data_IF_771191741768
#
_entry.id   IF_771191741768
#
_cell.length_a   1.000
_cell.length_b   1.000
_cell.length_c   1.000
_cell.angle_alpha   90.00
_cell.angle_beta   90.00
_cell.angle_gamma   90.00
#
_symmetry.space_group_name_H-M   'P 1'
#
loop_
_entity.id
_entity.type
_entity.pdbx_description
1 polymer ?
#
# COMPACT_ATOMS: atom_id res chain seq x y z
N UNK A 1 -20.79 8.89 -6.84
CA UNK A 1 -19.53 9.49 -8.04
C UNK A 1 -18.64 8.38 -7.63
N UNK A 2 -18.67 7.80 -9.26
CA UNK A 2 -17.58 7.06 -9.52
C UNK A 2 -16.07 7.51 -10.01
N UNK A 3 -15.64 7.02 -9.30
CA UNK A 3 -13.95 7.11 -9.45
C UNK A 3 -13.66 7.29 -10.92
N UNK A 4 -13.38 8.19 -11.72
CA UNK A 4 -12.84 8.24 -12.89
C UNK A 4 -11.19 7.48 -12.90
N UNK A 5 -11.04 6.62 -13.73
CA UNK A 5 -9.88 5.82 -13.89
C UNK A 5 -8.72 7.00 -14.52
N UNK A 6 -7.68 6.99 -13.36
CA UNK A 6 -6.63 8.16 -13.68
C UNK A 6 -5.58 7.46 -13.91
N UNK A 7 -5.22 6.62 -14.47
CA UNK A 7 -3.78 6.01 -13.77
C UNK A 7 -3.69 4.67 -15.24
N UNK A 8 -2.76 4.47 -16.33
CA UNK A 8 -2.15 3.23 -16.98
C UNK A 8 -1.77 2.11 -16.38
N UNK A 9 -1.74 1.40 -17.61
CA UNK A 9 -1.89 -0.25 -16.91
C UNK A 9 -1.21 -0.51 -16.25
N UNK A 10 0.24 0.26 -16.63
CA UNK A 10 2.20 0.68 -16.00
C UNK A 10 1.50 0.84 -14.96
N UNK A 11 1.11 2.30 -15.12
CA UNK A 11 1.06 2.69 -13.54
C UNK A 11 0.63 1.72 -11.90
N UNK A 12 -0.66 1.05 -12.63
CA UNK A 12 -1.64 0.28 -11.89
C UNK A 12 -0.88 -0.88 -11.20
N UNK A 13 -0.25 -2.01 -11.96
CA UNK A 13 0.59 -3.11 -11.96
C UNK A 13 1.80 -2.18 -11.35
N UNK A 14 2.41 -1.12 -11.43
CA UNK A 14 3.44 -0.71 -10.25
C UNK A 14 3.01 -0.63 -8.98
N UNK A 15 2.32 0.28 -8.98
CA UNK A 15 1.30 0.19 -7.19
C UNK A 15 0.98 -1.04 -6.83
N UNK A 16 0.31 -1.92 -7.48
CA UNK A 16 -0.15 -3.36 -7.08
C UNK A 16 1.02 -4.09 -6.70
N UNK A 17 2.18 -3.78 -6.99
CA UNK A 17 3.09 -4.92 -6.77
C UNK A 17 3.93 -4.52 -5.58
N UNK A 18 3.77 -2.54 -5.37
CA UNK A 18 4.61 -1.85 -4.50
C UNK A 18 3.62 -2.37 -2.71
N UNK A 19 2.09 -2.23 -3.58
CA UNK A 19 1.50 -2.33 -2.38
C UNK A 19 1.17 -3.64 -1.45
N UNK A 20 1.41 -4.73 -2.56
CA UNK A 20 1.29 -6.34 -2.30
C UNK A 20 3.03 -6.31 -1.57
N UNK A 21 4.19 -5.53 -1.84
CA UNK A 21 5.26 -5.60 -0.99
C UNK A 21 5.29 -4.95 0.28
N UNK A 22 4.92 -3.91 0.20
CA UNK A 22 4.17 -3.30 2.10
C UNK A 22 3.42 -3.75 2.90
N UNK A 23 2.38 -4.66 2.05
CA UNK A 23 1.43 -5.48 2.75
C UNK A 23 2.74 -6.62 3.46
N UNK A 24 2.74 -7.22 2.78
CA UNK A 24 3.96 -8.30 3.05
C UNK A 24 5.24 -8.34 4.12
N UNK A 25 5.72 -6.70 3.71
CA UNK A 25 6.41 -6.59 4.81
C UNK A 25 5.54 -6.27 6.14
N UNK A 26 4.48 -5.77 6.05
CA UNK A 26 3.77 -4.90 7.28
C UNK A 26 3.17 -6.70 8.29
N UNK A 27 3.08 -7.67 7.31
CA UNK A 27 2.41 -9.02 7.76
C UNK A 27 3.66 -9.61 8.61
N UNK A 28 5.16 -9.39 7.58
CA UNK A 28 6.36 -10.23 7.94
C UNK A 28 7.08 -9.44 9.37
N UNK A 29 6.71 -8.54 9.44
CA UNK A 29 7.04 -7.59 10.50
C UNK A 29 6.17 -7.94 11.60
N UNK A 30 4.73 -8.42 11.56
CA UNK A 30 3.76 -8.56 12.80
C UNK A 30 4.42 -9.52 13.32
N UNK A 31 4.32 -10.81 12.08
CA UNK A 31 4.97 -12.30 12.64
C UNK A 31 6.16 -12.19 13.17
N UNK A 32 7.18 -11.27 13.05
CA UNK A 32 8.00 -11.55 13.73
C UNK A 32 7.82 -10.86 14.87
N UNK A 33 7.58 -9.93 15.50
CA UNK A 33 7.32 -9.35 16.56
C UNK A 33 6.70 -10.36 17.53
N UNK A 34 5.28 -11.11 17.04
CA UNK A 34 4.89 -12.16 17.67
C UNK A 34 5.61 -13.78 18.02
N UNK A 35 6.44 -13.48 16.97
CA UNK A 35 7.76 -15.10 17.53
C UNK A 35 8.33 -14.85 18.44
N UNK A 36 9.19 -13.63 18.01
CA UNK A 36 10.67 -13.05 18.84
C UNK A 36 10.56 -12.18 19.84
N UNK A 37 9.17 -11.77 20.23
CA UNK A 37 8.80 -10.72 20.76
C UNK A 37 9.17 -9.43 20.43
N UNK A 38 8.64 -7.97 20.82
CA UNK A 38 8.91 -6.41 20.33
C UNK A 38 8.19 -5.64 21.43
N UNK A 39 8.15 -4.46 21.44
CA UNK A 39 7.39 -3.75 22.07
C UNK A 39 6.41 -3.54 21.04
N UNK A 40 5.65 -2.57 21.76
CA UNK A 40 3.90 -2.31 20.83
C UNK A 40 4.31 -1.12 19.74
N UNK A 41 5.48 -0.35 19.61
CA UNK A 41 6.07 0.44 18.68
C UNK A 41 6.06 -0.59 17.02
N UNK A 42 6.67 -1.78 17.18
CA UNK A 42 6.29 -2.90 16.00
C UNK A 42 5.44 -3.69 15.41
N UNK A 43 4.57 -3.52 16.64
CA UNK A 43 2.69 -3.73 16.52
C UNK A 43 2.32 -2.76 15.85
N UNK A 44 2.22 -1.80 16.30
CA UNK A 44 1.79 -0.21 15.49
C UNK A 44 2.69 0.37 13.75
N UNK A 45 3.72 -0.29 13.65
CA UNK A 45 4.39 0.25 12.17
C UNK A 45 4.04 -1.19 11.37
N UNK A 46 4.27 -2.56 11.96
CA UNK A 46 3.22 -3.47 11.23
C UNK A 46 2.08 -3.35 10.83
N UNK A 47 1.59 -2.47 11.42
CA UNK A 47 -0.22 -2.62 10.79
C UNK A 47 -0.05 -1.27 10.25
N UNK A 48 0.38 -0.18 10.43
CA UNK A 48 1.06 0.88 9.52
C UNK A 48 1.13 0.04 7.91
N UNK A 49 2.22 -0.78 8.38
CA UNK A 49 2.24 -1.08 6.79
C UNK A 49 1.48 -1.90 6.23
N UNK A 50 1.15 -3.02 6.60
CA UNK A 50 -0.45 -3.57 6.31
C UNK A 50 -1.37 -2.15 5.68
N UNK A 51 -2.08 -1.51 6.62
CA UNK A 51 -2.80 -0.35 6.04
C UNK A 51 -2.38 0.18 4.90
N UNK A 52 -1.56 0.85 4.87
CA UNK A 52 -0.41 1.47 3.86
C UNK A 52 -0.18 0.81 2.46
N UNK A 53 -0.09 -0.84 2.53
CA UNK A 53 -0.12 -1.65 1.41
C UNK A 53 -1.74 -1.65 1.05
N UNK A 54 -2.42 -2.10 1.73
CA UNK A 54 -3.73 -2.58 1.47
C UNK A 54 -4.44 -1.29 0.43
N UNK A 55 -4.06 -0.31 0.89
CA UNK A 55 -4.75 1.26 0.02
C UNK A 55 -4.35 1.24 -1.30
N UNK A 56 -2.71 0.81 -1.13
CA UNK A 56 -1.98 1.17 -2.45
C UNK A 56 -3.07 0.06 -3.44
N UNK A 57 -3.05 -1.60 -2.88
CA UNK A 57 -3.70 -1.93 -3.56
C UNK A 57 -5.32 -1.86 -4.17
N UNK A 58 -5.71 -1.46 -3.23
CA UNK A 58 -7.01 -0.91 -3.18
C UNK A 58 -7.21 0.09 -4.53
N UNK A 59 -6.39 1.16 -4.30
CA UNK A 59 -6.02 2.04 -5.89
C UNK A 59 -6.05 1.66 -7.25
N UNK A 60 -4.97 0.59 -6.99
CA UNK A 60 -4.78 -0.26 -8.07
C UNK A 60 -6.26 -1.37 -8.76
N UNK A 61 -6.64 -1.17 -7.67
CA UNK A 61 -7.95 -2.44 -7.77
C UNK A 61 -8.94 -1.26 -9.20
N UNK A 62 -9.03 -0.01 -7.99
CA UNK A 62 -9.70 0.79 -8.72
C UNK A 62 -9.63 1.69 -10.02
N UNK A 63 -8.09 1.15 -10.47
CA UNK A 63 -7.39 2.02 -11.65
C UNK A 63 -7.16 3.48 -11.11
N UNK A 64 -7.17 3.74 -9.62
CA UNK A 64 -7.16 5.39 -9.33
C UNK A 64 -6.71 5.58 -8.27
N UNK A 65 -5.23 6.48 -8.43
CA UNK A 65 -4.40 6.88 -7.18
C UNK A 65 -4.71 7.95 -7.15
N UNK A 66 -4.55 8.91 -5.35
CA UNK A 66 -4.99 9.93 -5.10
C UNK A 66 -3.91 10.80 -5.30
N UNK A 67 -2.38 10.81 -5.42
CA UNK A 67 -1.47 11.15 -5.91
C UNK A 67 -1.74 12.17 -7.00
N UNK A 68 -2.13 11.33 -7.93
CA UNK A 68 -2.05 11.95 -9.44
C UNK A 68 -3.58 13.02 -8.84
N UNK A 69 -4.73 12.42 -8.45
CA UNK A 69 -6.07 13.32 -7.91
C UNK A 69 -5.32 14.68 -7.09
N UNK A 70 -4.41 14.40 -6.33
CA UNK A 70 -4.05 15.82 -5.89
C UNK A 70 -2.86 16.74 -6.57
N UNK A 71 -2.98 16.07 -8.06
CA UNK A 71 -2.10 17.29 -9.07
C UNK A 71 -0.54 16.49 -8.44
N UNK A 72 -0.51 15.63 -7.75
CA UNK A 72 1.24 15.20 -7.95
C UNK A 72 1.59 14.47 -9.11
N UNK A 73 2.51 14.89 -9.54
CA UNK A 73 3.40 13.93 -10.81
C UNK A 73 4.01 13.25 -10.56
N UNK A 74 3.67 12.02 -10.52
CA UNK A 74 3.99 10.84 -10.75
C UNK A 74 4.77 10.37 -11.86
N UNK A 75 5.77 10.09 -12.55
CA UNK A 75 6.12 9.76 -14.10
C UNK A 75 5.72 8.36 -14.46
N UNK A 76 4.91 8.15 -13.45
CA UNK A 76 4.29 6.44 -14.20
C UNK A 76 2.63 6.47 -13.76
#
# INVERSE_FOLDING_TARGET
MALTCNIDRRGRVARGVTGAVFAAGGVGLIVRVVLFGGGWTWYAGGALLVCLGAFMLFEARRGWCVARAMGLKTPM
#
